data_IF_897144454660
#
_entry.id   IF_897144454660
#
_cell.length_a   1.000
_cell.length_b   1.000
_cell.length_c   1.000
_cell.angle_alpha   90.00
_cell.angle_beta   90.00
_cell.angle_gamma   90.00
#
_symmetry.space_group_name_H-M   'P 1'
#
loop_
_entity.id
_entity.type
_entity.pdbx_description
1 polymer ?
#
# COMPACT_ATOMS: atom_id res chain seq x y z
N UNK A 1 -18.34 14.46 -7.71
CA UNK A 1 -17.12 14.65 -8.89
C UNK A 1 -17.01 13.20 -9.57
N UNK A 2 -17.30 13.51 -11.12
CA UNK A 2 -16.91 11.94 -11.66
C UNK A 2 -15.42 11.99 -11.33
N UNK A 3 -14.91 10.76 -11.32
CA UNK A 3 -13.70 10.31 -10.99
C UNK A 3 -13.14 10.28 -12.51
N UNK A 4 -11.65 10.51 -12.45
CA UNK A 4 -11.02 10.73 -13.50
C UNK A 4 -11.28 9.02 -13.85
N UNK A 5 -11.67 8.51 -15.31
CA UNK A 5 -11.31 7.29 -15.65
C UNK A 5 -10.13 7.18 -15.91
N UNK A 6 -9.37 5.84 -15.00
CA UNK A 6 -8.39 5.00 -14.63
C UNK A 6 -8.03 4.78 -16.00
N UNK A 7 -6.80 5.40 -17.01
CA UNK A 7 -6.70 4.57 -18.44
C UNK A 7 -6.07 3.68 -18.28
N UNK A 8 -6.50 2.52 -18.30
CA UNK A 8 -6.07 1.03 -17.74
C UNK A 8 -5.88 0.69 -18.76
N UNK A 9 -6.13 1.07 -20.18
CA UNK A 9 -5.26 0.54 -21.60
C UNK A 9 -3.95 0.94 -22.14
N UNK A 10 -3.35 2.23 -21.53
CA UNK A 10 -1.61 2.18 -21.29
C UNK A 10 -1.05 1.64 -20.25
N UNK A 11 -2.11 1.34 -19.38
CA UNK A 11 -1.35 -0.13 -18.23
C UNK A 11 -0.66 -1.41 -18.89
N UNK A 12 -1.49 -2.16 -20.16
CA UNK A 12 -1.67 -2.77 -20.40
C UNK A 12 -0.30 -2.69 -21.75
N UNK A 13 0.14 -1.59 -22.14
CA UNK A 13 1.00 -1.34 -23.54
C UNK A 13 2.17 -1.22 -23.11
N UNK A 14 2.19 -0.89 -21.62
CA UNK A 14 3.28 -0.98 -20.56
C UNK A 14 4.33 -1.48 -19.68
N UNK A 15 3.63 -2.27 -20.17
CA UNK A 15 4.19 -3.65 -19.27
C UNK A 15 3.78 -5.29 -20.13
N UNK A 16 5.42 -5.68 -20.46
CA UNK A 16 5.51 -6.85 -21.37
C UNK A 16 4.69 -7.96 -20.28
N UNK A 17 3.75 -8.41 -20.44
CA UNK A 17 3.27 -9.70 -20.48
C UNK A 17 3.51 -10.53 -21.50
N UNK A 18 3.80 -11.82 -20.93
CA UNK A 18 4.16 -12.74 -21.76
C UNK A 18 2.84 -13.26 -22.67
N UNK A 19 3.56 -13.37 -23.42
CA UNK A 19 1.97 -13.82 -25.11
C UNK A 19 1.23 -14.43 -25.26
N UNK A 20 0.83 -15.86 -24.06
CA UNK A 20 0.18 -16.64 -23.74
C UNK A 20 -0.69 -16.31 -22.35
N UNK A 21 -0.69 -15.03 -21.90
CA UNK A 21 -1.26 -14.53 -20.53
C UNK A 21 -2.13 -13.36 -21.21
N UNK A 22 -1.44 -12.82 -22.49
CA UNK A 22 -2.42 -11.82 -23.20
C UNK A 22 -4.66 -11.93 -23.02
N UNK A 23 -5.02 -12.98 -23.32
CA UNK A 23 -6.34 -13.22 -23.05
C UNK A 23 -6.66 -13.34 -22.12
N UNK A 24 -6.55 -14.15 -20.88
CA UNK A 24 -5.98 -13.87 -19.41
C UNK A 24 -6.46 -12.41 -18.80
N UNK A 25 -5.27 -11.77 -19.22
CA UNK A 25 -4.61 -10.65 -18.81
C UNK A 25 -5.85 -9.60 -19.25
N UNK A 26 -6.55 -9.64 -20.51
CA UNK A 26 -7.90 -8.91 -20.96
C UNK A 26 -8.83 -9.32 -20.22
N UNK A 27 -9.18 -9.97 -19.75
CA UNK A 27 -9.95 -10.57 -18.62
C UNK A 27 -10.06 -10.18 -17.78
N UNK A 28 -9.24 -10.40 -17.14
CA UNK A 28 -8.48 -10.29 -15.60
C UNK A 28 -8.84 -8.04 -15.63
N UNK A 29 -7.89 -7.63 -16.92
CA UNK A 29 -8.34 -6.14 -16.91
C UNK A 29 -9.72 -6.23 -17.22
N UNK A 30 -10.98 -6.54 -18.02
CA UNK A 30 -12.16 -6.23 -18.18
C UNK A 30 -13.01 -6.16 -16.53
N UNK A 31 -12.18 -7.87 -15.68
CA UNK A 31 -13.51 -7.51 -14.44
C UNK A 31 -13.11 -6.42 -13.18
N UNK A 32 -11.31 -5.66 -13.53
CA UNK A 32 -11.14 -4.97 -12.10
C UNK A 32 -11.61 -3.60 -13.04
N UNK A 33 -11.38 -3.07 -14.22
CA UNK A 33 -12.14 -2.29 -15.19
C UNK A 33 -13.90 -1.95 -15.03
N UNK A 34 -14.89 -2.67 -14.46
CA UNK A 34 -15.74 -2.95 -14.23
C UNK A 34 -15.86 -2.69 -13.04
N UNK A 35 -15.09 -3.13 -11.95
CA UNK A 35 -15.16 -2.85 -10.22
C UNK A 35 -14.57 -1.28 -9.96
N UNK A 36 -14.38 -0.88 -11.01
CA UNK A 36 -13.57 0.78 -10.86
C UNK A 36 -13.42 1.44 -11.83
N UNK A 37 -13.57 1.06 -12.78
CA UNK A 37 -14.13 2.19 -14.06
C UNK A 37 -15.64 3.09 -13.89
N UNK A 38 -16.85 2.14 -13.22
CA UNK A 38 -17.64 2.94 -13.37
C UNK A 38 -18.34 3.61 -12.09
N UNK A 39 -18.85 4.67 -11.68
CA UNK A 39 -19.31 5.23 -10.78
C UNK A 39 -20.26 4.17 -10.02
N UNK A 40 -20.86 3.23 -10.59
CA UNK A 40 -21.58 2.43 -10.28
C UNK A 40 -21.53 1.16 -9.25
N UNK A 41 -20.16 1.30 -9.10
CA UNK A 41 -19.51 -0.65 -9.34
C UNK A 41 -18.82 -0.15 -7.48
N UNK A 42 -19.07 0.54 -6.46
CA UNK A 42 -18.17 0.42 -5.54
C UNK A 42 -19.74 0.16 -4.38
N UNK A 43 -19.89 -1.44 -4.93
CA UNK A 43 -20.69 -1.99 -3.95
C UNK A 43 -19.82 -3.42 -3.84
N UNK A 44 -20.19 -4.27 -2.02
CA UNK A 44 -19.65 -4.97 -1.71
C UNK A 44 -20.09 -7.03 -2.58
N UNK A 45 -21.32 -6.18 -3.31
CA UNK A 45 -21.53 -7.68 -4.53
C UNK A 45 -20.78 -7.42 -5.51
N UNK A 46 -20.29 -6.29 -6.09
CA UNK A 46 -19.51 -5.92 -7.77
C UNK A 46 -18.06 -6.31 -7.25
N UNK A 47 -17.74 -5.99 -5.78
CA UNK A 47 -16.23 -6.66 -5.29
C UNK A 47 -16.15 -8.42 -5.28
N UNK A 48 -17.36 -8.51 -4.93
CA UNK A 48 -17.65 -9.87 -4.93
C UNK A 48 -17.53 -10.95 -6.13
N UNK A 49 -18.61 -10.44 -7.07
CA UNK A 49 -17.90 -10.38 -8.37
C UNK A 49 -16.90 -10.62 -9.12
N UNK A 50 -16.14 -9.42 -9.08
CA UNK A 50 -15.03 -9.41 -9.49
C UNK A 50 -14.02 -10.29 -9.02
N UNK A 51 -13.77 -10.80 -7.61
CA UNK A 51 -13.13 -11.49 -6.99
C UNK A 51 -13.43 -12.78 -7.03
N UNK A 52 -14.65 -13.41 -7.29
CA UNK A 52 -15.16 -14.58 -8.15
C UNK A 52 -14.30 -14.63 -9.62
N UNK A 53 -14.57 -13.78 -10.45
CA UNK A 53 -13.82 -14.00 -11.72
C UNK A 53 -12.53 -13.91 -11.78
N UNK A 54 -11.60 -13.12 -10.77
CA UNK A 54 -10.09 -13.27 -10.63
C UNK A 54 -9.87 -14.80 -10.22
N UNK A 55 -10.28 -15.54 -8.67
CA UNK A 55 -10.68 -17.07 -8.66
C UNK A 55 -10.83 -18.29 -10.04
N UNK A 56 -11.74 -18.09 -10.75
CA UNK A 56 -12.31 -18.60 -11.92
C UNK A 56 -11.48 -19.02 -12.58
N UNK A 57 -10.64 -17.34 -13.29
CA UNK A 57 -9.71 -17.46 -14.24
C UNK A 57 -7.91 -17.74 -13.78
N UNK A 58 -7.80 -18.14 -12.82
CA UNK A 58 -6.47 -18.19 -11.68
C UNK A 58 -5.80 -19.86 -12.69
N UNK A 59 -4.92 -19.57 -12.88
CA UNK A 59 -3.82 -20.40 -13.75
C UNK A 59 -3.54 -21.45 -12.50
N UNK A 60 -3.92 -22.45 -11.82
CA UNK A 60 -3.55 -23.10 -11.13
C UNK A 60 -2.50 -24.38 -11.29
N UNK A 61 -2.06 -24.60 -12.61
CA UNK A 61 -1.27 -25.40 -13.40
C UNK A 61 0.38 -24.71 -13.39
N UNK A 62 0.16 -23.27 -13.96
CA UNK A 62 1.35 -22.49 -14.11
C UNK A 62 0.87 -21.38 -12.92
N UNK A 63 1.47 -21.06 -11.58
CA UNK A 63 0.52 -20.43 -11.08
C UNK A 63 1.14 -18.92 -10.63
N UNK A 64 2.73 -18.91 -10.89
CA UNK A 64 3.88 -18.30 -10.61
C UNK A 64 3.78 -17.08 -11.76
N UNK A 65 3.46 -16.96 -12.92
CA UNK A 65 3.50 -15.73 -14.04
C UNK A 65 1.71 -15.16 -13.99
N UNK A 66 1.05 -15.83 -13.33
CA UNK A 66 -0.56 -14.99 -13.46
C UNK A 66 -0.27 -14.48 -12.01
N UNK A 67 0.07 -14.76 -11.25
CA UNK A 67 0.17 -14.04 -9.53
C UNK A 67 1.20 -13.02 -9.69
N UNK A 68 1.75 -13.03 -10.31
CA UNK A 68 3.03 -12.19 -10.33
C UNK A 68 2.48 -10.75 -11.23
N UNK A 69 1.26 -11.30 -12.34
CA UNK A 69 0.46 -10.29 -13.55
C UNK A 69 -0.69 -9.76 -12.27
N UNK A 70 -1.25 -10.30 -11.85
CA UNK A 70 -2.44 -9.96 -10.94
C UNK A 70 -1.90 -9.20 -9.87
N UNK A 71 -0.81 -9.34 -9.09
CA UNK A 71 -0.44 -8.13 -8.14
C UNK A 71 0.04 -7.22 -8.81
N UNK A 72 0.54 -7.31 -9.80
CA UNK A 72 1.40 -6.39 -10.73
C UNK A 72 0.24 -4.97 -10.94
N UNK A 73 -0.82 -5.50 -11.45
CA UNK A 73 -1.97 -4.80 -11.93
C UNK A 73 -2.79 -4.47 -10.93
N UNK A 74 -2.77 -4.65 -9.73
CA UNK A 74 -3.36 -4.15 -8.45
C UNK A 74 -2.89 -3.15 -8.19
N UNK A 75 -1.66 -3.21 -8.16
CA UNK A 75 -1.01 -2.04 -7.79
C UNK A 75 -1.14 -0.69 -8.31
N UNK A 76 -0.46 -1.37 -9.35
CA UNK A 76 -0.35 -0.65 -10.58
C UNK A 76 -1.83 0.30 -10.89
N UNK A 77 -2.46 -0.12 -10.60
CA UNK A 77 -4.17 0.56 -10.76
C UNK A 77 -4.35 1.16 -9.68
N UNK A 78 -4.12 1.00 -8.25
CA UNK A 78 -3.34 1.50 -6.82
C UNK A 78 -2.87 3.00 -7.19
N UNK A 79 -2.14 3.12 -8.18
CA UNK A 79 -1.10 4.28 -8.14
C UNK A 79 -1.50 5.45 -8.48
N UNK A 80 -2.78 4.99 -9.71
CA UNK A 80 -3.69 5.68 -10.25
C UNK A 80 -4.97 6.36 -9.72
N UNK A 81 -5.37 5.74 -8.40
CA UNK A 81 -6.37 6.11 -7.79
C UNK A 81 -6.12 7.68 -6.96
N UNK A 82 -6.50 8.76 -6.60
CA UNK A 82 -6.28 9.48 -5.94
C UNK A 82 -6.53 9.36 -4.32
N UNK A 83 -6.42 9.89 -3.79
CA UNK A 83 -6.06 9.18 -2.31
C UNK A 83 -7.43 9.14 -1.50
N UNK A 84 -8.84 10.40 -2.03
CA UNK A 84 -9.90 10.58 -1.35
C UNK A 84 -10.85 9.71 -2.61
N UNK A 85 -10.24 8.79 -3.42
CA UNK A 85 -11.44 8.35 -4.28
C UNK A 85 -11.73 7.39 -3.82
N UNK A 86 -12.81 6.37 -3.98
CA UNK A 86 -13.85 5.36 -3.16
C UNK A 86 -12.97 4.26 -3.62
N UNK A 87 -12.84 4.23 -5.21
CA UNK A 87 -11.97 3.28 -5.59
C UNK A 87 -10.88 2.50 -4.74
N UNK A 88 -10.20 3.17 -3.95
CA UNK A 88 -9.14 2.31 -3.60
C UNK A 88 -9.42 1.81 -2.50
N UNK A 89 -11.00 1.92 -1.90
CA UNK A 89 -11.38 0.93 -0.75
C UNK A 89 -11.90 -0.40 -1.61
N UNK A 90 -12.60 0.05 -2.79
CA UNK A 90 -12.98 -1.02 -3.44
C UNK A 90 -11.84 -2.20 -3.85
N UNK A 91 -10.88 -1.47 -4.21
CA UNK A 91 -9.50 -2.28 -4.58
C UNK A 91 -9.00 -3.43 -3.38
N UNK A 92 -9.29 -2.31 -2.30
CA UNK A 92 -8.76 -2.99 -0.76
C UNK A 92 -9.75 -4.35 -0.68
N UNK A 93 -11.10 -3.98 -0.71
CA UNK A 93 -12.11 -5.02 -0.82
C UNK A 93 -12.10 -6.17 -1.55
N UNK A 94 -11.86 -5.91 -3.07
CA UNK A 94 -11.58 -7.09 -3.42
C UNK A 94 -10.24 -8.07 -3.42
N UNK A 95 -9.22 -7.49 -2.94
CA UNK A 95 -8.00 -8.18 -1.68
C UNK A 95 -8.70 -8.63 -1.14
N UNK A 96 -9.42 -8.15 -0.05
CA UNK A 96 -9.54 -9.15 1.04
C UNK A 96 -10.83 -10.46 0.63
N UNK A 97 -11.68 -10.18 -0.43
CA UNK A 97 -12.24 -11.02 -0.47
C UNK A 97 -11.61 -12.11 -1.23
N UNK A 98 -10.94 -12.11 -1.86
CA UNK A 98 -9.77 -13.33 -2.43
C UNK A 98 -9.22 -13.75 -1.46
N UNK A 99 -8.56 -13.04 -0.69
CA UNK A 99 -7.63 -13.81 1.00
C UNK A 99 -8.74 -14.73 1.31
N UNK A 100 -10.34 -14.32 1.83
CA UNK A 100 -10.79 -15.24 2.88
C UNK A 100 -11.41 -16.63 1.83
N UNK A 101 -11.10 -16.60 0.17
CA UNK A 101 -11.67 -17.82 -0.61
C UNK A 101 -10.91 -18.96 0.10
N UNK A 102 -11.71 -19.99 0.27
CA UNK A 102 -11.08 -21.23 -0.06
C UNK A 102 -10.49 -21.56 -1.74
N UNK A 103 -9.56 -21.82 -1.21
CA UNK A 103 -8.47 -22.32 -2.92
C UNK A 103 -7.90 -23.36 -2.50
N UNK A 104 -7.36 -24.20 -3.69
CA UNK A 104 -6.62 -25.11 -3.62
C UNK A 104 -4.87 -24.77 -3.22
N UNK A 105 -4.37 -25.56 -3.47
CA UNK A 105 -2.44 -25.93 -2.95
C UNK A 105 -2.16 -25.22 -4.39
N UNK A 106 -0.99 -24.59 -4.12
CA UNK A 106 -0.72 -24.04 -5.48
C UNK A 106 1.10 -24.04 -4.83
N UNK A 107 1.92 -24.43 -6.25
CA UNK A 107 3.64 -24.41 -5.75
C UNK A 107 4.48 -23.32 -6.62
N UNK A 108 4.54 -22.42 -5.28
CA UNK A 108 5.76 -21.11 -6.06
C UNK A 108 6.97 -21.10 -5.64
N UNK A 109 7.75 -21.34 -6.44
CA UNK A 109 9.39 -21.22 -6.32
C UNK A 109 10.02 -22.63 -4.99
N UNK A 110 8.77 -23.72 -5.22
CA UNK A 110 9.23 -25.06 -4.90
C UNK A 110 8.48 -25.18 -3.35
N UNK A 111 7.56 -24.05 -3.21
CA UNK A 111 7.15 -23.60 -1.65
C UNK A 111 5.55 -24.23 -2.14
N UNK A 112 5.01 -25.14 -1.57
CA UNK A 112 3.17 -24.91 -0.74
C UNK A 112 3.06 -23.85 -0.54
N UNK A 113 2.02 -23.33 -1.02
CA UNK A 113 1.04 -21.91 -0.47
C UNK A 113 -0.49 -22.45 -0.59
N UNK A 114 -1.45 -21.75 0.13
CA UNK A 114 -3.10 -22.08 0.05
C UNK A 114 -3.06 -20.49 -0.85
N UNK A 115 -3.65 -20.81 -2.15
CA UNK A 115 -3.45 -20.04 -3.21
C UNK A 115 -4.26 -18.10 -2.37
N UNK A 116 -5.41 -18.27 -2.19
CA UNK A 116 -5.61 -17.01 -1.99
C UNK A 116 -5.55 -16.53 -0.29
N UNK A 117 -5.04 -17.40 0.31
CA UNK A 117 -5.20 -17.35 2.40
C UNK A 117 -3.85 -16.81 1.93
N UNK A 118 -2.55 -17.05 1.48
CA UNK A 118 -1.19 -16.65 1.70
C UNK A 118 -0.78 -16.28 0.73
N UNK A 119 -1.70 -15.46 0.00
CA UNK A 119 -1.23 -14.62 -0.76
C UNK A 119 -0.15 -14.52 -1.54
N UNK A 120 0.63 -15.98 -2.31
CA UNK A 120 2.50 -15.99 -2.65
C UNK A 120 2.32 -14.66 -3.82
N UNK A 121 3.46 -14.24 -3.54
CA UNK A 121 4.35 -13.41 -4.73
C UNK A 121 3.85 -11.77 -4.31
N UNK A 122 2.57 -11.37 -3.69
CA UNK A 122 2.40 -10.24 -3.66
C UNK A 122 3.49 -9.71 -2.53
N UNK A 123 3.84 -10.08 -1.80
CA UNK A 123 4.58 -9.31 -0.94
C UNK A 123 5.73 -8.99 -1.41
N UNK A 124 6.22 -10.31 -2.91
CA UNK A 124 7.04 -9.85 -3.43
C UNK A 124 7.22 -8.67 -4.38
N UNK A 125 6.25 -8.61 -5.39
CA UNK A 125 5.68 -7.63 -6.17
C UNK A 125 5.85 -6.13 -5.46
N UNK A 126 4.94 -6.56 -4.20
CA UNK A 126 4.75 -5.06 -3.39
C UNK A 126 6.16 -4.40 -3.48
N UNK A 127 7.01 -5.56 -2.21
CA UNK A 127 8.57 -4.94 -2.39
C UNK A 127 9.22 -4.60 -3.90
N UNK A 128 8.97 -4.80 -4.95
CA UNK A 128 9.34 -4.05 -6.08
C UNK A 128 8.92 -2.68 -6.61
N UNK A 129 7.75 -2.78 -5.96
CA UNK A 129 7.13 -1.62 -6.37
C UNK A 129 7.27 -0.23 -5.43
N UNK A 130 8.33 -0.91 -4.23
CA UNK A 130 8.67 -0.01 -3.50
C UNK A 130 10.25 0.73 -3.73
N UNK A 131 10.69 -0.03 -5.23
CA UNK A 131 11.89 0.61 -5.68
C UNK A 131 11.55 1.89 -6.16
N UNK A 132 10.11 2.33 -6.52
CA UNK A 132 9.38 3.59 -7.19
C UNK A 132 9.93 4.81 -6.15
N UNK A 133 10.31 4.81 -5.26
CA UNK A 133 10.48 6.38 -4.06
C UNK A 133 10.48 7.46 -4.50
N UNK A 134 10.28 8.22 -5.08
CA UNK A 134 10.81 9.38 -5.37
C UNK A 134 12.33 10.27 -4.75
N UNK A 135 13.18 10.77 -5.68
CA UNK A 135 13.76 10.99 -5.32
C UNK A 135 14.01 12.81 -5.32
N UNK A 136 13.00 13.77 -5.25
CA UNK A 136 12.69 14.86 -5.29
C UNK A 136 13.87 15.65 -5.67
N UNK A 137 13.57 15.44 -6.76
CA UNK A 137 14.68 15.98 -7.52
C UNK A 137 14.49 17.38 -8.54
N UNK A 138 12.74 17.36 -8.64
CA UNK A 138 12.76 18.36 -9.48
C UNK A 138 12.68 18.08 -10.58
N UNK A 139 13.00 17.13 -11.23
CA UNK A 139 12.47 16.57 -12.68
C UNK A 139 11.07 16.63 -13.32
N UNK A 140 10.28 16.70 -14.50
CA UNK A 140 9.63 16.72 -14.88
C UNK A 140 8.81 15.50 -14.73
N UNK A 141 9.24 14.13 -14.92
CA UNK A 141 7.95 13.08 -14.27
C UNK A 141 8.32 12.76 -12.58
N UNK A 142 8.60 13.91 -11.82
CA UNK A 142 8.98 13.67 -10.36
C UNK A 142 7.56 14.09 -9.84
N UNK A 143 6.37 15.09 -10.33
CA UNK A 143 5.45 15.16 -9.99
C UNK A 143 4.10 14.01 -10.12
N UNK A 144 4.42 13.02 -11.20
CA UNK A 144 3.67 11.71 -11.14
C UNK A 144 3.97 10.64 -10.59
N UNK A 145 5.27 10.52 -10.43
CA UNK A 145 5.93 9.62 -9.51
C UNK A 145 5.80 9.86 -7.90
N UNK A 146 5.65 11.33 -7.74
CA UNK A 146 4.84 11.66 -6.24
C UNK A 146 3.35 11.21 -6.20
N UNK A 147 2.83 11.43 -7.02
CA UNK A 147 1.32 10.95 -6.81
C UNK A 147 0.97 9.69 -6.77
N UNK A 148 1.79 8.76 -7.51
CA UNK A 148 1.67 7.00 -7.74
C UNK A 148 2.15 7.09 -5.91
N UNK A 149 3.29 7.37 -5.77
CA UNK A 149 3.81 7.07 -4.33
C UNK A 149 3.06 7.17 -3.24
N UNK A 150 2.11 8.36 -2.93
CA UNK A 150 1.04 8.44 -2.40
C UNK A 150 0.34 7.51 -2.11
N UNK A 151 -0.36 7.29 -3.65
CA UNK A 151 -1.48 6.88 -3.92
C UNK A 151 -1.22 4.58 -3.39
N UNK A 152 0.17 4.17 -3.71
CA UNK A 152 0.82 3.40 -3.32
C UNK A 152 0.73 3.22 -2.13
N UNK A 153 1.16 3.81 -0.82
CA UNK A 153 1.41 3.96 0.21
C UNK A 153 -0.16 3.76 1.11
N UNK A 154 -0.80 4.58 0.27
CA UNK A 154 -2.70 4.68 0.98
C UNK A 154 -3.32 3.58 0.47
N UNK A 155 -2.77 2.62 -0.06
CA UNK A 155 -3.25 1.25 -0.44
C UNK A 155 -2.80 0.30 0.23
N UNK A 156 -1.40 -0.03 0.44
CA UNK A 156 -0.78 -0.80 1.91
C UNK A 156 -1.38 -0.46 2.96
N UNK A 157 -1.20 0.85 3.12
CA UNK A 157 -2.06 1.03 4.23
C UNK A 157 -2.97 0.79 5.17
N UNK A 158 -4.16 0.84 3.80
CA UNK A 158 -5.25 0.20 3.98
C UNK A 158 -5.23 -1.21 3.98
N UNK A 159 -4.81 -1.86 3.21
CA UNK A 159 -4.61 -3.19 3.35
C UNK A 159 -3.60 -3.98 4.37
N UNK A 160 -3.26 -3.24 5.49
CA UNK A 160 -2.37 -3.69 6.71
C UNK A 160 -3.48 -3.18 7.44
N UNK A 161 -3.78 -2.12 7.76
CA UNK A 161 -5.50 -1.49 8.58
C UNK A 161 -6.60 -2.28 8.32
N UNK A 162 -6.62 -3.40 7.25
CA UNK A 162 -8.29 -4.00 7.06
C UNK A 162 -7.73 -5.79 7.27
N UNK A 163 -6.05 -6.10 8.09
CA UNK A 163 -5.59 -7.35 8.26
C UNK A 163 -5.12 -8.35 6.97
N UNK A 164 -5.31 -7.59 5.84
CA UNK A 164 -4.84 -8.44 4.51
C UNK A 164 -3.93 -9.06 4.51
N UNK A 165 -2.72 -8.02 4.83
CA UNK A 165 -1.28 -8.32 4.55
C UNK A 165 -0.72 -7.75 5.87
N UNK A 166 0.26 -8.70 6.43
CA UNK A 166 1.06 -7.89 7.72
C UNK A 166 2.22 -7.27 7.63
N UNK A 167 2.43 -6.17 6.63
CA UNK A 167 3.18 -5.66 6.42
C UNK A 167 3.69 -3.51 6.39
N UNK A 168 3.83 -4.43 8.44
CA UNK A 168 4.36 -3.32 9.49
C UNK A 168 5.71 -3.08 8.71
N UNK A 169 6.65 -3.55 8.07
CA UNK A 169 7.97 -3.41 7.83
C UNK A 169 7.78 -1.86 6.92
N UNK A 170 6.74 -1.73 5.75
CA UNK A 170 6.66 -0.97 4.85
C UNK A 170 6.20 0.30 5.84
N UNK A 171 5.24 0.21 6.42
CA UNK A 171 4.93 1.74 7.37
C UNK A 171 5.82 1.85 8.50
N UNK A 172 6.96 1.33 8.81
CA UNK A 172 8.01 1.22 10.03
C UNK A 172 8.90 1.91 8.69
N UNK A 173 9.44 2.00 7.73
CA UNK A 173 10.25 2.78 6.52
C UNK A 173 9.60 3.58 6.29
N UNK A 174 8.37 3.89 6.05
CA UNK A 174 8.23 5.21 5.62
C UNK A 174 8.08 6.46 6.23
N UNK A 175 7.62 5.62 7.42
CA UNK A 175 7.47 6.79 8.94
C UNK A 175 8.57 6.97 9.48
N UNK A 176 10.00 6.13 9.45
CA UNK A 176 11.24 6.40 9.77
C UNK A 176 11.87 7.66 8.08
N UNK A 177 11.64 7.31 7.37
CA UNK A 177 12.15 8.24 6.15
C UNK A 177 11.57 9.62 6.25
N UNK A 178 10.36 9.55 6.30
CA UNK A 178 9.52 10.90 6.75
C UNK A 178 9.26 11.73 7.82
N UNK A 179 9.81 10.99 9.28
CA UNK A 179 9.69 11.50 10.24
C UNK A 179 10.99 11.59 11.10
N UNK A 180 11.89 10.91 11.28
CA UNK A 180 12.86 10.58 11.43
C UNK A 180 14.10 10.64 10.62
N UNK A 181 14.33 11.45 9.92
CA UNK A 181 15.06 11.69 9.03
C UNK A 181 14.81 13.16 8.50
N UNK A 182 16.20 14.22 8.02
CA UNK A 182 15.97 15.42 8.10
C UNK A 182 15.31 15.53 6.39
N UNK A 183 14.55 16.54 6.30
CA UNK A 183 13.84 16.99 4.87
C UNK A 183 14.97 17.66 4.18
N UNK A 184 14.83 17.51 3.13
CA UNK A 184 15.80 18.77 2.48
C UNK A 184 14.49 19.83 1.51
N UNK A 185 13.89 19.28 1.04
CA UNK A 185 12.28 20.11 -0.11
C UNK A 185 11.36 20.73 1.06
N UNK A 186 10.70 21.39 0.53
CA UNK A 186 9.15 21.45 0.85
C UNK A 186 8.26 20.30 0.11
N UNK A 187 8.92 20.07 -0.94
CA UNK A 187 7.77 18.60 -1.59
C UNK A 187 8.28 17.25 -1.02
N UNK A 188 9.45 17.35 -0.50
CA UNK A 188 9.27 16.12 0.21
C UNK A 188 8.93 15.75 1.70
N UNK A 189 9.02 17.26 2.73
CA UNK A 189 8.09 17.93 3.63
C UNK A 189 7.05 16.94 3.74
N UNK A 190 5.87 17.79 2.09
CA UNK A 190 4.48 17.84 2.32
C UNK A 190 4.59 16.28 2.02
N UNK A 191 5.24 15.21 0.82
CA UNK A 191 5.16 14.18 0.72
C UNK A 191 5.52 12.85 1.50
N UNK A 192 6.16 13.10 2.25
CA UNK A 192 6.07 11.91 3.53
C UNK A 192 5.34 12.77 4.49
N UNK A 193 4.97 13.86 4.93
CA UNK A 193 3.81 14.21 5.64
C UNK A 193 2.38 13.17 5.32
N UNK A 194 2.23 13.64 3.76
CA UNK A 194 1.09 12.78 3.33
C UNK A 194 0.81 10.94 3.95
N UNK A 195 2.07 10.76 3.29
CA UNK A 195 2.43 9.35 3.19
C UNK A 195 2.29 8.57 4.68
N UNK A 196 2.97 9.39 5.77
CA UNK A 196 2.92 8.76 6.97
C UNK A 196 1.47 9.06 7.60
N UNK A 197 0.96 10.04 7.23
CA UNK A 197 -0.51 10.20 7.77
C UNK A 197 -1.49 9.40 6.91
N UNK A 198 -1.15 8.74 5.75
CA UNK A 198 -2.07 7.62 5.35
C UNK A 198 -2.06 6.27 6.01
N UNK A 199 -0.78 6.26 6.55
CA UNK A 199 0.05 4.87 7.16
C UNK A 199 -0.79 4.93 8.70
N UNK A 200 -0.84 6.36 9.13
CA UNK A 200 -1.62 5.86 10.72
C UNK A 200 -3.05 6.36 10.49
N UNK A 201 -3.58 7.16 9.15
CA UNK A 201 -5.15 7.23 9.38
C UNK A 201 -6.07 5.37 9.21
N UNK A 202 -5.04 5.12 8.46
CA UNK A 202 -5.64 4.02 8.07
C UNK A 202 -5.06 2.30 8.54
N UNK A 203 -3.66 2.45 9.17
CA UNK A 203 -3.27 1.35 9.89
C UNK A 203 -2.86 2.06 11.09
N UNK A 204 -3.27 2.73 11.88
CA UNK A 204 -2.35 3.27 12.91
C UNK A 204 -2.79 2.83 14.37
N UNK A 205 -3.95 1.53 14.47
CA UNK A 205 -3.98 0.90 15.28
C UNK A 205 -3.53 -0.11 15.15
N UNK A 206 -3.50 -1.11 14.01
CA UNK A 206 -2.20 -2.12 14.01
C UNK A 206 -0.76 -1.72 14.47
N UNK A 207 -0.42 -0.69 14.35
CA UNK A 207 1.06 0.39 14.32
C UNK A 207 1.14 0.38 15.97
N UNK A 208 0.17 1.14 16.44
CA UNK A 208 -0.41 1.18 18.04
C UNK A 208 0.06 0.10 18.58
N UNK A 209 -0.81 -0.93 18.86
CA UNK A 209 -0.59 -1.93 19.01
C UNK A 209 0.43 -3.22 19.03
N UNK A 210 1.68 -2.48 17.62
CA UNK A 210 2.84 -3.36 17.14
C UNK A 210 3.67 -2.45 18.63
N UNK A 211 3.61 -1.39 18.65
CA UNK A 211 4.76 -0.19 19.57
C UNK A 211 4.29 -1.05 21.11
N UNK A 212 2.89 -1.48 21.38
CA UNK A 212 2.73 -1.56 22.66
C UNK A 212 3.03 -3.37 22.98
N UNK A 213 3.21 -3.88 22.12
CA UNK A 213 3.21 -5.36 22.29
C UNK A 213 4.76 -5.53 22.66
N UNK A 214 5.80 -4.58 22.29
CA UNK A 214 7.38 -4.27 23.15
C UNK A 214 7.99 -5.99 22.41
N UNK A 215 7.19 -6.05 20.98
CA UNK A 215 8.57 -7.81 20.63
C UNK A 215 9.26 -6.99 20.21
N UNK A 216 10.87 -8.27 20.77
CA UNK A 216 11.99 -7.61 20.45
C UNK A 216 12.52 -8.24 18.96
N UNK A 217 12.82 -7.00 17.97
CA UNK A 217 13.67 -7.63 16.89
C UNK A 217 14.48 -8.55 16.91
N UNK A 218 14.13 -9.60 16.00
CA UNK A 218 14.68 -10.59 15.70
C UNK A 218 16.35 -10.22 14.78
N UNK A 219 17.34 -11.11 14.82
CA UNK A 219 18.91 -10.29 14.84
C UNK A 219 19.06 -10.12 13.78
N UNK A 220 18.23 -10.56 12.13
CA UNK A 220 18.25 -10.58 10.76
C UNK A 220 17.40 -9.18 10.67
N UNK A 221 16.71 -8.71 11.66
CA UNK A 221 15.54 -7.51 11.10
C UNK A 221 16.08 -6.27 11.53
N UNK A 222 17.18 -6.34 12.91
CA UNK A 222 17.64 -5.32 13.25
C UNK A 222 18.05 -3.86 12.36
N UNK A 223 18.89 -4.13 11.21
CA UNK A 223 19.12 -2.91 10.42
C UNK A 223 17.93 -2.67 9.57
N UNK A 224 17.21 -3.79 9.26
CA UNK A 224 16.13 -3.09 8.61
C UNK A 224 15.09 -2.43 8.92
N UNK A 225 14.76 -2.63 10.39
CA UNK A 225 14.06 -1.66 10.68
C UNK A 225 14.28 -1.11 12.38
N UNK A 226 15.74 -0.71 11.83
CA UNK A 226 16.42 0.69 12.39
C UNK A 226 15.76 2.06 12.44
N UNK A 227 16.30 2.98 14.04
CA UNK A 227 15.90 4.15 13.57
C UNK A 227 16.01 4.81 12.34
N UNK A 228 15.21 6.33 12.22
CA UNK A 228 16.42 7.03 11.75
C UNK A 228 17.14 8.20 12.35
N UNK A 229 18.03 8.96 11.99
CA UNK A 229 19.34 9.90 12.73
C UNK A 229 18.54 10.87 13.58
N UNK A 230 17.47 11.34 13.47
CA UNK A 230 16.54 12.14 14.36
C UNK A 230 16.22 11.52 15.28
N UNK A 231 16.20 10.49 15.61
CA UNK A 231 15.52 9.18 16.89
C UNK A 231 16.83 8.62 17.40
N UNK A 232 17.28 8.99 18.37
CA UNK A 232 18.67 8.44 18.65
C UNK A 232 18.07 7.77 19.94
N UNK A 233 18.95 6.72 20.46
CA UNK A 233 19.39 5.74 21.55
C UNK A 233 18.01 5.01 21.74
N UNK A 234 17.12 4.81 20.56
CA UNK A 234 15.99 3.82 21.06
C UNK A 234 16.02 2.72 20.05
N UNK A 235 15.57 1.88 20.17
CA UNK A 235 15.72 0.53 19.77
C UNK A 235 15.66 0.33 18.42
N UNK A 236 15.75 -0.50 17.24
CA UNK A 236 15.04 -0.73 16.36
C UNK A 236 13.49 -1.41 16.68
N UNK A 237 12.94 -1.52 15.28
CA UNK A 237 11.12 -1.81 15.60
C UNK A 237 10.48 -0.74 16.13
N UNK A 238 9.06 -1.34 16.75
CA UNK A 238 8.03 -0.77 17.21
C UNK A 238 8.31 -0.86 18.79
N UNK A 239 8.17 0.92 18.81
CA UNK A 239 7.94 1.03 20.37
C UNK A 239 7.03 2.37 20.89
N UNK A 240 6.60 2.33 21.91
CA UNK A 240 5.73 3.61 22.27
C UNK A 240 6.99 4.89 22.30
N UNK A 241 7.70 4.91 22.53
CA UNK A 241 8.42 6.29 22.53
C UNK A 241 8.84 6.58 21.16
N UNK A 242 8.96 5.42 20.25
CA UNK A 242 9.08 5.96 18.39
C UNK A 242 7.37 6.47 18.28
N UNK A 243 6.54 5.85 18.62
CA UNK A 243 4.87 6.38 18.51
C UNK A 243 4.71 7.93 18.99
N UNK A 244 4.99 7.88 19.94
CA UNK A 244 5.45 9.52 20.72
C UNK A 244 6.47 10.20 19.81
N UNK A 245 7.24 9.91 19.51
CA UNK A 245 8.11 10.86 18.43
C UNK A 245 7.78 11.26 17.23
N UNK A 246 7.15 10.10 16.35
CA UNK A 246 6.19 10.15 15.22
C UNK A 246 5.04 10.93 15.47
N UNK A 247 4.17 11.02 16.37
CA UNK A 247 2.89 11.95 16.74
C UNK A 247 3.65 13.35 16.84
N UNK A 248 4.64 13.84 17.81
CA UNK A 248 5.27 15.36 18.04
C UNK A 248 5.42 15.87 16.22
N UNK A 249 6.39 15.10 15.41
CA UNK A 249 7.16 15.06 14.16
C UNK A 249 5.82 15.25 13.44
N UNK A 250 4.40 14.57 13.44
CA UNK A 250 3.36 14.93 12.51
C UNK A 250 3.02 16.31 13.17
N UNK A 251 3.15 16.27 14.12
CA UNK A 251 2.69 18.30 14.40
C UNK A 251 3.34 19.28 14.39
N UNK A 252 4.57 18.75 14.42
CA UNK A 252 5.93 20.01 13.62
C UNK A 252 6.16 20.37 12.73
N UNK A 253 5.85 19.07 11.56
CA UNK A 253 5.80 19.33 10.39
C UNK A 253 4.34 19.84 9.65
N UNK A 254 3.47 19.89 10.42
CA UNK A 254 2.18 20.43 9.93
C UNK A 254 1.93 21.72 9.85
N UNK A 255 3.01 22.38 10.58
CA UNK A 255 2.89 24.04 10.76
C UNK A 255 2.78 24.76 9.60
N UNK A 256 4.36 24.24 8.71
CA UNK A 256 4.91 24.58 7.38
C UNK A 256 4.47 23.63 6.83
N UNK A 257 3.31 22.99 6.53
CA UNK A 257 2.77 22.20 5.56
C UNK A 257 1.90 22.92 4.34
N UNK A 258 2.09 22.65 3.20
CA UNK A 258 1.09 22.68 2.20
C UNK A 258 -0.11 22.15 2.39
N UNK A 259 -1.34 22.53 1.97
CA UNK A 259 -2.98 22.48 2.79
C UNK A 259 -3.40 21.36 2.55
N UNK A 260 -3.00 20.49 1.42
CA UNK A 260 -3.45 18.46 1.68
C UNK A 260 -2.34 17.99 2.36
N UNK A 261 -0.99 18.53 3.20
CA UNK A 261 -0.27 17.48 3.79
C UNK A 261 -0.77 17.18 5.30
N UNK A 262 -1.24 19.55 5.65
CA UNK A 262 -1.53 19.56 7.02
C UNK A 262 -3.14 19.06 7.09
N UNK A 263 -4.07 18.77 6.04
CA UNK A 263 -5.47 18.30 6.26
C UNK A 263 -5.13 16.68 6.53
N UNK A 264 -4.58 15.87 5.78
CA UNK A 264 -4.36 14.42 6.21
C UNK A 264 -3.17 14.63 8.00
N UNK A 265 -2.37 15.49 8.22
CA UNK A 265 -1.69 15.33 9.23
C UNK A 265 -2.62 15.61 10.34
N UNK A 266 -3.57 16.78 10.23
CA UNK A 266 -4.66 17.07 11.65
C UNK A 266 -5.42 15.40 11.76
N UNK A 267 -5.67 14.65 10.60
CA UNK A 267 -6.98 13.77 9.94
C UNK A 267 -6.05 12.66 11.04
N UNK A 268 -4.66 12.15 10.88
CA UNK A 268 -3.83 11.30 11.56
C UNK A 268 -3.54 11.69 13.05
N UNK A 269 -3.32 12.74 13.18
CA UNK A 269 -3.64 13.17 15.03
C UNK A 269 -4.93 13.02 15.03
N UNK A 270 -5.96 13.03 14.98
CA UNK A 270 -7.19 12.63 15.33
C UNK A 270 -7.14 10.94 15.36
N UNK A 271 -6.31 10.56 14.74
CA UNK A 271 -6.28 8.95 14.72
C UNK A 271 -6.14 8.54 16.23
N UNK A 272 -4.32 9.35 15.83
CA UNK A 272 -3.63 9.28 17.68
C UNK A 272 -4.31 9.33 18.69
N UNK A 273 -4.93 10.42 18.74
CA UNK A 273 -5.57 10.92 20.17
C UNK A 273 -6.59 10.09 20.08
N UNK A 274 -7.49 8.85 19.08
CA UNK A 274 -8.35 8.27 19.70
C UNK A 274 -7.82 6.90 20.05
N UNK A 275 -6.87 6.87 19.97
CA UNK A 275 -6.14 5.42 20.57
C UNK A 275 -5.15 5.29 21.39
N UNK A 276 -4.87 6.85 21.48
CA UNK A 276 -4.07 6.70 23.58
C UNK A 276 -5.06 7.19 24.46
N UNK A 277 -6.64 7.34 23.90
CA UNK A 277 -7.51 7.88 25.27
C UNK A 277 -8.11 6.34 26.28
#
# INVERSE_FOLDING_TARGET
MSGSLIDFRSLVDSYDFAPDGREKFNTLFGLLDKAIGSSASHTSDANEAVANGIDEISNRDEPEGYLWTLWTLLIEISKRIPLDDPRVQSLVEITQKLKVKKSATVEVWGTKFSLWTDMPLFGAVMREAWNGTPNYDNSPEDATTIAQWKSLNSFAARLLGSSVESWTNFALWELRDGLEEPLESQQAKDTHLITASEWITHAGKVLYDEGRKGVPVGEDDVQSLSTGSLLKGEASGFSEARWDFWKKKIQELSVGAGAEAKKRAEKALEVIKSLEA
#
